data_IF_537861839922
#
_entry.id   IF_537861839922
#
_cell.length_a   1.000
_cell.length_b   1.000
_cell.length_c   1.000
_cell.angle_alpha   90.00
_cell.angle_beta   90.00
_cell.angle_gamma   90.00
#
_symmetry.space_group_name_H-M   'P 1'
#
loop_
_entity.id
_entity.type
_entity.pdbx_description
1 polymer ?
#
# COMPACT_ATOMS: atom_id res chain seq x y z
N UNK A 1 8.70 4.19 4.03
CA UNK A 1 8.97 3.40 4.84
C UNK A 1 8.55 3.55 6.16
N UNK A 2 6.83 2.99 6.60
CA UNK A 2 6.69 3.53 7.99
C UNK A 2 8.00 2.83 9.18
N UNK A 3 8.70 3.84 9.70
CA UNK A 3 9.71 3.42 11.16
C UNK A 3 8.76 2.10 11.59
N UNK A 4 8.16 1.72 12.03
CA UNK A 4 7.49 0.72 12.81
C UNK A 4 7.66 -0.84 11.73
N UNK A 5 7.29 -0.69 10.32
CA UNK A 5 8.06 -1.32 9.19
C UNK A 5 9.24 -1.80 9.60
N UNK A 6 10.50 -1.32 9.74
CA UNK A 6 11.88 -1.20 9.76
C UNK A 6 11.99 -1.78 10.54
N UNK A 7 12.28 -1.16 11.87
CA UNK A 7 11.78 -1.41 12.90
C UNK A 7 11.34 -3.36 13.29
N UNK A 8 10.46 -3.23 12.93
CA UNK A 8 9.89 -4.37 12.57
C UNK A 8 10.92 -5.88 12.09
N UNK A 9 11.46 -5.39 10.94
CA UNK A 9 12.20 -6.46 10.16
C UNK A 9 13.41 -6.16 10.92
N UNK A 10 13.94 -5.45 11.26
CA UNK A 10 15.24 -5.51 12.30
C UNK A 10 15.16 -6.62 13.25
N UNK A 11 13.61 -6.06 13.99
CA UNK A 11 13.97 -6.77 15.28
C UNK A 11 13.72 -8.41 14.83
N UNK A 12 13.03 -8.86 13.84
CA UNK A 12 12.23 -9.82 13.45
C UNK A 12 13.64 -10.90 13.07
N UNK A 13 14.09 -10.25 12.36
CA UNK A 13 15.64 -10.84 11.45
C UNK A 13 16.77 -10.95 12.53
N UNK A 14 16.93 -9.75 13.57
CA UNK A 14 17.38 -9.95 14.81
C UNK A 14 17.31 -11.12 15.44
N UNK A 15 15.92 -11.58 15.92
CA UNK A 15 15.37 -12.44 16.86
C UNK A 15 15.64 -13.78 16.00
N UNK A 16 15.65 -13.88 14.90
CA UNK A 16 16.01 -15.46 13.87
C UNK A 16 17.18 -15.59 14.32
N UNK A 17 18.36 -14.78 14.01
CA UNK A 17 19.81 -14.40 13.69
C UNK A 17 20.13 -15.14 15.05
N UNK A 18 19.65 -14.71 15.99
CA UNK A 18 20.25 -14.45 17.35
C UNK A 18 19.78 -15.99 18.33
N UNK A 19 18.09 -16.28 17.78
CA UNK A 19 18.18 -17.66 17.99
C UNK A 19 19.00 -18.32 17.43
N UNK A 20 19.46 -18.91 16.25
CA UNK A 20 20.37 -19.68 15.59
C UNK A 20 21.34 -19.58 15.74
N UNK A 21 21.79 -18.13 16.75
CA UNK A 21 23.42 -18.17 17.05
C UNK A 21 23.56 -18.95 18.24
N UNK A 22 22.26 -18.66 19.64
CA UNK A 22 22.26 -19.43 20.54
C UNK A 22 22.65 -21.07 20.47
N UNK A 23 21.38 -21.04 19.69
CA UNK A 23 21.17 -22.79 19.43
C UNK A 23 22.64 -23.70 18.74
N UNK A 24 23.39 -22.71 17.79
CA UNK A 24 24.53 -23.47 17.02
C UNK A 24 25.27 -23.72 18.34
N UNK A 25 25.90 -21.95 19.00
CA UNK A 25 26.49 -22.36 20.29
C UNK A 25 25.96 -23.36 21.71
N UNK A 26 24.83 -23.28 21.82
CA UNK A 26 25.00 -24.72 23.00
C UNK A 26 24.98 -25.76 22.17
N UNK A 27 24.92 -26.27 21.15
CA UNK A 27 25.34 -27.60 20.23
C UNK A 27 26.47 -27.79 19.76
N UNK A 28 27.43 -26.54 19.96
CA UNK A 28 28.78 -26.55 19.53
C UNK A 28 29.04 -26.39 17.84
N UNK A 29 27.62 -26.34 17.14
CA UNK A 29 27.50 -26.86 15.74
C UNK A 29 27.93 -25.35 15.15
N UNK A 30 28.25 -25.23 13.55
CA UNK A 30 28.14 -24.51 12.64
C UNK A 30 26.93 -23.78 12.74
N UNK A 31 26.71 -22.52 12.66
CA UNK A 31 25.29 -22.07 11.76
C UNK A 31 25.15 -22.55 10.14
N UNK A 32 26.28 -22.91 9.82
CA UNK A 32 26.04 -23.15 8.59
C UNK A 32 25.22 -24.13 8.28
N UNK A 33 24.44 -24.94 9.28
CA UNK A 33 24.10 -26.14 9.18
C UNK A 33 22.43 -26.04 8.56
N UNK A 34 22.33 -24.03 9.16
CA UNK A 34 20.43 -23.74 8.85
C UNK A 34 20.99 -23.32 7.58
N UNK A 35 21.31 -22.77 6.38
CA UNK A 35 21.37 -22.15 5.27
C UNK A 35 21.20 -23.62 4.12
N UNK A 36 20.29 -23.52 3.86
CA UNK A 36 20.33 -24.90 2.89
C UNK A 36 19.81 -24.95 1.42
N UNK A 37 20.06 -25.05 0.48
CA UNK A 37 19.96 -24.62 -1.06
C UNK A 37 18.30 -25.59 -1.40
N UNK A 38 18.19 -26.98 -0.72
CA UNK A 38 17.34 -27.85 -0.78
C UNK A 38 15.78 -27.01 0.06
N UNK A 39 16.21 -26.55 1.28
CA UNK A 39 15.03 -26.17 2.19
C UNK A 39 14.81 -25.00 1.75
N UNK A 40 15.63 -23.95 0.92
CA UNK A 40 14.75 -22.44 0.26
C UNK A 40 14.04 -22.95 -0.97
N UNK A 41 14.29 -24.46 -1.83
CA UNK A 41 13.71 -24.63 -2.88
C UNK A 41 12.80 -24.94 -2.85
N UNK A 42 12.48 -26.00 -1.30
CA UNK A 42 11.05 -26.85 -0.94
C UNK A 42 10.34 -24.96 -0.36
N UNK A 43 10.86 -24.30 0.14
CA UNK A 43 10.14 -22.86 0.93
C UNK A 43 9.48 -22.16 -0.29
N UNK A 44 10.36 -21.36 -1.10
CA UNK A 44 9.71 -20.57 -1.90
C UNK A 44 9.16 -21.41 -2.93
N UNK A 45 9.94 -22.46 -3.32
CA UNK A 45 8.99 -22.82 -4.26
C UNK A 45 7.32 -23.11 -4.10
N UNK A 46 7.36 -24.08 -2.93
CA UNK A 46 5.85 -23.85 -2.39
C UNK A 46 5.19 -22.98 -2.37
N UNK A 47 6.10 -22.08 -2.04
CA UNK A 47 5.45 -20.41 -1.42
C UNK A 47 4.60 -20.28 -2.95
N UNK A 48 5.64 -20.16 -4.09
CA UNK A 48 5.28 -19.00 -5.56
C UNK A 48 4.19 -20.37 -5.54
N UNK A 49 4.17 -21.85 -6.33
CA UNK A 49 3.10 -22.90 -6.15
C UNK A 49 1.74 -22.36 -5.24
N UNK A 50 1.71 -22.51 -3.88
CA UNK A 50 0.37 -22.41 -3.39
C UNK A 50 -0.08 -21.14 -3.88
N UNK A 51 0.59 -19.60 -3.53
CA UNK A 51 0.62 -18.32 -4.69
C UNK A 51 -0.24 -18.45 -5.78
N UNK A 52 0.57 -19.24 -7.00
CA UNK A 52 -0.02 -19.42 -8.28
C UNK A 52 -1.41 -20.10 -8.70
N UNK A 53 -1.86 -21.26 -7.13
CA UNK A 53 -3.81 -21.42 -6.94
C UNK A 53 -4.13 -20.67 -6.30
N UNK A 54 -3.94 -19.77 -5.67
CA UNK A 54 -4.87 -19.11 -4.95
C UNK A 54 -5.26 -17.93 -5.86
N UNK A 55 -4.25 -17.11 -6.86
CA UNK A 55 -4.62 -15.89 -7.50
C UNK A 55 -4.29 -16.30 -9.31
N UNK A 56 -4.98 -15.53 -9.89
CA UNK A 56 -4.71 -15.36 -11.16
C UNK A 56 -3.22 -15.00 -11.62
N UNK A 57 -2.52 -15.33 -12.46
CA UNK A 57 -1.13 -15.05 -12.79
C UNK A 57 -0.71 -13.45 -12.94
N UNK A 58 -1.54 -12.45 -13.48
CA UNK A 58 -1.63 -11.42 -13.23
C UNK A 58 -0.98 -11.03 -12.14
N UNK A 59 -1.63 -11.75 -11.25
CA UNK A 59 -1.54 -10.82 -9.63
C UNK A 59 -0.61 -11.31 -9.22
N UNK A 60 -0.13 -12.36 -9.51
CA UNK A 60 1.23 -12.81 -8.83
C UNK A 60 2.50 -12.29 -9.43
N UNK A 61 2.50 -11.93 -10.88
CA UNK A 61 3.43 -10.98 -11.20
C UNK A 61 3.40 -9.61 -10.67
N UNK A 62 2.83 -9.07 -10.29
CA UNK A 62 2.77 -8.33 -9.51
C UNK A 62 3.11 -8.16 -7.76
N UNK A 63 2.91 -9.62 -7.34
CA UNK A 63 3.66 -9.41 -5.72
C UNK A 63 5.07 -8.51 -5.67
N UNK A 64 5.90 -8.97 -6.44
CA UNK A 64 7.04 -8.19 -6.61
C UNK A 64 7.05 -6.94 -6.57
N UNK A 65 6.50 -5.81 -7.18
CA UNK A 65 5.65 -4.67 -7.25
C UNK A 65 5.13 -4.09 -5.96
N UNK A 66 4.55 -5.33 -5.56
CA UNK A 66 3.88 -4.51 -4.23
C UNK A 66 4.21 -5.04 -3.24
N UNK A 67 5.13 -5.95 -3.04
CA UNK A 67 6.57 -5.64 -1.86
C UNK A 67 7.05 -4.38 -2.15
N UNK A 68 7.66 -3.93 -3.19
CA UNK A 68 8.36 -2.68 -3.91
C UNK A 68 7.17 -1.42 -2.94
N UNK A 69 6.26 -1.84 -2.98
CA UNK A 69 5.17 -0.34 -2.68
C UNK A 69 5.11 -0.29 -0.92
N UNK A 70 5.01 -1.46 -0.68
CA UNK A 70 4.76 -1.70 1.07
C UNK A 70 6.18 -1.35 1.88
N UNK A 71 7.28 -1.68 1.23
CA UNK A 71 8.54 -0.80 1.66
C UNK A 71 8.73 0.86 1.60
N UNK A 72 8.19 0.87 0.18
CA UNK A 72 8.41 2.87 -0.44
C UNK A 72 7.39 3.37 0.90
N UNK A 73 6.07 2.67 1.28
CA UNK A 73 5.08 3.77 2.27
C UNK A 73 4.19 5.08 1.79
N UNK A 74 2.91 4.75 1.96
CA UNK A 74 2.23 5.77 1.26
C UNK A 74 1.48 6.28 2.46
N UNK A 75 1.90 6.91 2.90
CA UNK A 75 1.03 8.23 3.77
C UNK A 75 -0.01 9.12 2.68
N UNK A 76 -0.95 8.58 2.69
CA UNK A 76 -1.82 9.63 2.28
C UNK A 76 -2.08 10.57 3.44
N UNK A 77 -0.97 12.14 3.53
CA UNK A 77 -1.36 13.02 4.54
C UNK A 77 -3.05 13.06 4.85
N UNK A 78 -3.54 12.88 5.71
CA UNK A 78 -4.92 13.27 5.66
C UNK A 78 -5.04 14.53 5.80
N UNK A 79 -4.21 15.66 6.40
CA UNK A 79 -3.73 17.32 6.32
C UNK A 79 -3.76 17.78 5.49
N UNK A 80 -3.23 17.27 4.31
CA UNK A 80 -2.90 17.26 2.91
C UNK A 80 -4.28 17.49 2.42
N UNK A 81 -5.14 16.55 2.33
CA UNK A 81 -6.32 16.07 1.94
C UNK A 81 -7.72 17.09 2.29
N UNK A 82 -7.43 17.36 3.65
CA UNK A 82 -8.36 18.55 4.60
C UNK A 82 -8.00 20.24 4.01
N UNK A 83 -6.52 20.43 3.79
CA UNK A 83 -6.39 21.47 3.02
C UNK A 83 -6.63 21.64 1.63
N UNK A 84 -6.43 20.71 0.70
CA UNK A 84 -6.74 20.48 -0.67
C UNK A 84 -8.30 20.52 -0.47
N UNK A 85 -9.18 20.02 -0.06
CA UNK A 85 -10.86 20.22 0.28
C UNK A 85 -10.85 21.40 0.18
N UNK A 86 -10.44 22.60 1.63
CA UNK A 86 -10.71 23.53 1.95
C UNK A 86 -10.74 24.58 0.46
N UNK A 87 -9.57 24.46 0.20
CA UNK A 87 -8.89 24.99 -0.86
C UNK A 87 -9.99 24.91 -2.55
N UNK A 88 -10.56 23.58 -2.63
CA UNK A 88 -11.42 23.40 -3.55
C UNK A 88 -12.97 24.09 -3.24
N UNK A 89 -13.07 24.17 -2.00
CA UNK A 89 -14.28 24.55 -1.34
C UNK A 89 -14.61 26.59 -1.64
N UNK A 90 -13.52 27.07 -1.39
CA UNK A 90 -12.94 28.40 -1.47
C UNK A 90 -12.81 29.15 -2.70
N UNK A 91 -12.64 28.11 -3.67
CA UNK A 91 -12.36 27.66 -4.96
C UNK A 91 -14.38 27.88 -5.77
N UNK A 92 -14.81 26.68 -5.63
CA UNK A 92 -16.56 27.20 -5.56
C UNK A 92 -17.13 28.01 -5.22
N UNK A 93 -16.83 28.46 -4.59
CA UNK A 93 -17.65 29.85 -3.94
C UNK A 93 -17.52 30.99 -5.04
N UNK A 94 -16.69 31.13 -5.72
CA UNK A 94 -16.16 32.05 -6.86
C UNK A 94 -16.97 31.77 -8.04
N UNK A 95 -17.07 30.48 -7.79
CA UNK A 95 -18.47 29.70 -9.25
C UNK A 95 -17.89 28.25 -9.76
N UNK A 96 -18.59 27.76 -10.42
CA UNK A 96 -18.30 26.41 -11.32
C UNK A 96 -17.82 26.68 -12.32
N UNK A 97 -17.29 27.92 -13.07
CA UNK A 97 -15.84 27.72 -13.72
C UNK A 97 -14.93 28.00 -13.13
N UNK A 98 -14.57 28.51 -12.18
CA UNK A 98 -13.16 28.59 -11.38
C UNK A 98 -12.76 27.16 -10.82
N UNK A 99 -14.13 26.73 -10.26
CA UNK A 99 -14.17 25.07 -9.84
C UNK A 99 -13.59 23.84 -10.93
N UNK A 100 -14.02 24.41 -11.90
CA UNK A 100 -13.58 23.27 -13.27
C UNK A 100 -11.95 23.38 -13.69
N UNK A 101 -11.55 24.74 -13.76
CA UNK A 101 -10.08 24.60 -13.78
C UNK A 101 -8.96 24.54 -12.70
N UNK A 102 -9.75 24.20 -11.41
CA UNK A 102 -8.83 23.49 -10.39
C UNK A 102 -9.01 22.18 -10.25
N UNK A 103 -10.19 21.84 -10.62
CA UNK A 103 -10.08 19.80 -10.53
C UNK A 103 -8.54 19.18 -10.90
N UNK A 104 -8.61 19.66 -12.07
CA UNK A 104 -6.66 19.31 -12.27
C UNK A 104 -5.44 19.43 -11.96
N UNK A 105 -5.85 20.24 -10.79
CA UNK A 105 -4.80 20.70 -9.82
C UNK A 105 -4.63 19.84 -8.65
N UNK A 106 -6.21 19.14 -8.53
CA UNK A 106 -6.31 17.84 -7.56
C UNK A 106 -5.42 16.91 -6.83
N UNK A 107 -4.54 16.58 -6.76
CA UNK A 107 -3.59 15.30 -6.77
C UNK A 107 -4.10 14.08 -6.21
N UNK A 108 -5.32 14.07 -5.52
CA UNK A 108 -5.74 13.00 -5.11
C UNK A 108 -6.80 12.41 -5.75
N UNK A 109 -6.67 11.28 -7.17
CA UNK A 109 -7.65 11.16 -7.65
C UNK A 109 -8.98 10.55 -7.64
N UNK A 110 -9.48 10.38 -6.35
CA UNK A 110 -10.04 9.78 -5.89
C UNK A 110 -11.62 10.84 -5.63
N UNK A 111 -10.78 12.08 -4.76
CA UNK A 111 -11.14 13.72 -4.61
C UNK A 111 -11.61 14.24 -5.88
N UNK A 112 -10.64 13.79 -6.76
CA UNK A 112 -10.72 14.86 -8.14
C UNK A 112 -12.20 14.56 -9.16
N UNK A 113 -11.99 13.30 -8.82
CA UNK A 113 -13.32 12.60 -9.28
C UNK A 113 -14.98 13.32 -8.80
N UNK A 114 -14.76 13.16 -7.28
CA UNK A 114 -15.59 13.59 -6.54
C UNK A 114 -16.17 15.10 -6.88
N UNK A 115 -14.97 15.50 -7.01
CA UNK A 115 -15.34 17.12 -7.61
C UNK A 115 -15.26 17.64 -8.80
N UNK A 116 -14.87 16.77 -9.58
CA UNK A 116 -15.52 16.83 -10.91
C UNK A 116 -17.22 16.11 -11.10
N UNK A 117 -17.57 15.60 -10.43
CA UNK A 117 -19.05 14.93 -10.62
C UNK A 117 -19.87 16.25 -10.20
N UNK A 118 -19.67 17.13 -8.78
CA UNK A 118 -20.10 18.23 -8.75
C UNK A 118 -20.29 19.06 -9.68
N UNK A 119 -18.96 19.32 -10.47
CA UNK A 119 -18.88 20.50 -11.70
C UNK A 119 -19.91 19.88 -12.69
N UNK A 120 -19.96 18.60 -12.90
CA UNK A 120 -21.24 18.35 -13.76
C UNK A 120 -22.33 18.09 -13.11
N UNK A 121 -22.43 18.59 -12.28
CA UNK A 121 -24.20 19.32 -11.70
C UNK A 121 -25.02 17.95 -11.16
N UNK A 122 -24.06 16.98 -10.78
CA UNK A 122 -24.86 15.61 -10.10
C UNK A 122 -25.22 16.20 -8.51
N UNK A 123 -26.31 14.87 -8.52
CA UNK A 123 -27.26 15.64 -6.98
C UNK A 123 -26.06 14.62 -6.07
N UNK A 124 -26.51 15.06 -4.93
CA UNK A 124 -25.36 14.62 -3.53
C UNK A 124 -25.94 13.50 -3.15
N UNK A 125 -27.27 12.76 -3.74
CA UNK A 125 -27.32 11.59 -3.30
C UNK A 125 -26.88 10.56 -4.32
N UNK A 126 -26.82 10.99 -5.87
CA UNK A 126 -26.05 10.12 -6.86
C UNK A 126 -24.49 9.89 -6.68
N UNK A 127 -24.07 11.12 -6.26
CA UNK A 127 -22.73 11.31 -6.30
C UNK A 127 -22.21 10.73 -4.67
N UNK A 128 -23.07 10.21 -3.59
CA UNK A 128 -23.03 9.61 -2.36
C UNK A 128 -22.82 8.38 -2.95
N UNK A 129 -23.85 8.02 -3.44
CA UNK A 129 -23.87 6.61 -4.17
C UNK A 129 -23.09 6.19 -5.05
N UNK A 130 -22.91 6.85 -5.94
CA UNK A 130 -21.22 6.59 -6.47
C UNK A 130 -19.86 6.58 -5.73
N UNK A 131 -19.33 7.60 -5.37
CA UNK A 131 -18.43 7.37 -4.36
C UNK A 131 -18.40 6.52 -3.23
N UNK A 132 -19.57 5.70 -2.47
CA UNK A 132 -19.35 5.04 -1.56
C UNK A 132 -19.27 3.78 -2.47
N UNK A 133 -19.88 3.08 -3.46
CA UNK A 133 -19.47 2.37 -4.59
C UNK A 133 -18.69 1.90 -4.73
N UNK A 134 -17.71 2.92 -4.65
CA UNK A 134 -16.05 2.88 -5.48
C UNK A 134 -15.44 2.57 -4.13
N UNK A 135 -15.51 2.81 -2.85
CA UNK A 135 -15.12 2.63 -1.43
C UNK A 135 -14.74 1.17 -1.60
N UNK A 136 -16.11 0.55 -1.61
CA UNK A 136 -16.52 -0.95 -1.74
C UNK A 136 -15.62 -2.06 -2.45
#
# INVERSE_FOLDING_TARGET
MDIATLIGIVLGLGAIAGSIFLAAAEAGASTAGFVSGPSFAIVFGGMIASVSIAFPLSDVLKLGAAMGAVLKGGEVKLGEVVDEAVEAADVGRKGAADLEKHVDSIKNFFFRDGVQMVVDGYSLEELTEILETRIE
#
